data_IF_919694709793
#
_entry.id   IF_919694709793
#
_cell.length_a   1.000
_cell.length_b   1.000
_cell.length_c   1.000
_cell.angle_alpha   90.00
_cell.angle_beta   90.00
_cell.angle_gamma   90.00
#
_symmetry.space_group_name_H-M   'P 1'
#
loop_
_entity.id
_entity.type
_entity.pdbx_description
1 polymer ?
#
# COMPACT_ATOMS: atom_id res chain seq x y z
N UNK A 1 9.85 -8.87 14.30
CA UNK A 1 10.14 -7.47 13.81
C UNK A 1 10.75 -7.97 11.94
N UNK A 2 10.07 -8.46 11.31
CA UNK A 2 10.40 -8.62 9.90
C UNK A 2 10.14 -7.37 9.25
N UNK A 3 11.08 -6.68 9.03
CA UNK A 3 10.48 -5.28 7.99
C UNK A 3 10.13 -6.15 6.50
N UNK A 4 9.49 -5.12 5.31
CA UNK A 4 9.85 -4.98 4.19
C UNK A 4 10.97 -4.73 4.03
N UNK A 5 12.24 -5.45 3.99
CA UNK A 5 13.27 -5.25 3.55
C UNK A 5 13.94 -5.99 2.46
N UNK A 6 13.92 -5.60 1.07
CA UNK A 6 15.44 -6.90 0.37
C UNK A 6 16.56 -7.17 1.41
N UNK A 7 15.86 -8.20 1.96
CA UNK A 7 17.08 -8.55 2.62
C UNK A 7 18.05 -8.21 1.37
N UNK A 8 19.30 -6.97 1.30
CA UNK A 8 20.52 -6.81 0.51
C UNK A 8 21.60 -8.28 1.33
N UNK A 9 20.85 -9.16 0.94
CA UNK A 9 21.79 -10.17 1.18
C UNK A 9 22.98 -9.53 0.37
N UNK A 10 24.41 -9.64 1.41
CA UNK A 10 25.79 -9.29 1.49
C UNK A 10 25.83 -10.46 -0.19
N UNK A 11 26.41 -9.64 -1.62
CA UNK A 11 26.67 -10.71 -2.08
C UNK A 11 27.78 -11.58 -1.93
N UNK A 12 27.76 -12.53 -1.67
CA UNK A 12 29.17 -13.85 -0.92
C UNK A 12 30.14 -13.49 -2.35
N UNK A 13 31.25 -13.21 -1.84
CA UNK A 13 31.87 -13.04 -3.11
C UNK A 13 32.25 -14.39 -3.83
N UNK A 14 31.83 -15.31 -3.29
CA UNK A 14 31.77 -16.36 -4.65
C UNK A 14 30.51 -16.26 -5.70
N UNK A 15 29.55 -15.44 -5.24
CA UNK A 15 28.84 -15.41 -6.41
C UNK A 15 29.47 -14.13 -7.73
N UNK A 16 30.26 -13.67 -7.56
CA UNK A 16 31.14 -12.73 -8.58
C UNK A 16 31.80 -13.56 -9.63
N UNK A 17 31.70 -14.87 -9.08
CA UNK A 17 32.73 -15.54 -10.35
C UNK A 17 31.59 -17.04 -10.83
N UNK A 18 29.94 -16.69 -10.61
CA UNK A 18 28.82 -17.55 -10.91
C UNK A 18 29.19 -17.33 -13.04
N UNK A 19 29.62 -18.67 -13.12
CA UNK A 19 29.49 -18.89 -14.89
C UNK A 19 28.16 -18.18 -15.34
N UNK A 20 27.22 -17.63 -15.18
CA UNK A 20 25.47 -17.25 -15.31
C UNK A 20 26.11 -15.63 -15.56
N UNK A 21 26.98 -15.21 -14.55
CA UNK A 21 26.88 -13.43 -14.89
C UNK A 21 28.07 -13.19 -16.05
N UNK A 22 29.48 -13.91 -16.09
CA UNK A 22 29.74 -14.16 -16.60
C UNK A 22 29.59 -13.91 -18.34
N UNK A 23 28.35 -14.96 -18.71
CA UNK A 23 28.28 -15.16 -20.16
C UNK A 23 27.67 -13.93 -20.91
N UNK A 24 26.90 -13.07 -20.35
CA UNK A 24 26.31 -11.94 -20.43
C UNK A 24 26.76 -10.29 -20.84
N UNK A 25 28.19 -10.41 -20.50
CA UNK A 25 28.37 -9.57 -20.67
C UNK A 25 28.09 -7.69 -20.11
N UNK A 26 27.51 -7.77 -19.68
CA UNK A 26 26.48 -6.48 -18.66
C UNK A 26 26.62 -6.21 -17.57
N UNK A 27 26.90 -6.73 -16.73
CA UNK A 27 27.38 -6.67 -15.51
C UNK A 27 25.78 -6.58 -14.50
N UNK A 28 25.53 -7.64 -15.00
CA UNK A 28 24.00 -8.15 -13.87
C UNK A 28 23.88 -9.56 -13.28
N UNK A 29 23.49 -8.75 -12.31
CA UNK A 29 23.97 -10.03 -11.30
C UNK A 29 22.55 -10.50 -11.53
N UNK A 30 22.48 -12.03 -11.55
CA UNK A 30 21.14 -12.95 -11.40
C UNK A 30 21.26 -13.56 -9.89
N UNK A 31 20.78 -13.44 -9.19
CA UNK A 31 19.79 -14.17 -7.64
C UNK A 31 19.05 -15.48 -8.02
N UNK A 32 19.67 -16.41 -8.53
CA UNK A 32 18.81 -17.77 -8.34
C UNK A 32 18.53 -18.14 -7.31
N UNK A 33 16.52 -18.87 -6.94
CA UNK A 33 16.05 -19.04 -5.59
C UNK A 33 15.84 -18.08 -4.96
N UNK A 34 15.95 -16.49 -5.20
CA UNK A 34 15.44 -15.32 -4.26
C UNK A 34 14.03 -14.53 -4.41
N UNK A 35 13.40 -14.98 -3.10
CA UNK A 35 11.77 -14.31 -3.49
C UNK A 35 11.95 -13.59 -2.62
N UNK A 36 11.65 -12.56 -3.57
CA UNK A 36 11.34 -11.15 -3.22
C UNK A 36 9.92 -11.01 -3.14
N UNK A 37 10.36 -10.16 -1.66
CA UNK A 37 8.64 -9.08 -1.24
C UNK A 37 7.88 -8.48 -2.14
N UNK A 38 8.62 -7.84 -2.46
CA UNK A 38 7.65 -7.34 -3.87
C UNK A 38 6.99 -7.92 -4.41
N UNK A 39 7.29 -8.73 -5.30
CA UNK A 39 7.04 -9.94 -6.04
C UNK A 39 5.68 -11.04 -5.86
N UNK A 40 6.03 -11.24 -4.72
CA UNK A 40 5.29 -12.51 -3.67
C UNK A 40 3.78 -11.13 -3.50
N UNK A 41 4.18 -10.18 -3.15
CA UNK A 41 2.82 -9.43 -2.75
C UNK A 41 1.69 -9.09 -4.12
N UNK A 42 2.82 -8.93 -5.33
CA UNK A 42 2.57 -8.87 -6.43
C UNK A 42 1.36 -10.22 -6.90
N UNK A 43 2.10 -11.27 -6.82
CA UNK A 43 1.45 -12.64 -7.37
C UNK A 43 0.45 -12.77 -6.12
N UNK A 44 0.53 -12.63 -4.84
CA UNK A 44 -1.10 -12.38 -4.18
C UNK A 44 -1.81 -11.65 -4.47
N UNK A 45 -1.45 -10.50 -4.78
CA UNK A 45 -2.80 -9.38 -5.37
C UNK A 45 -3.45 -9.54 -6.53
N UNK A 46 -2.47 -10.06 -7.68
CA UNK A 46 -3.20 -10.92 -9.13
C UNK A 46 -3.74 -11.78 -8.75
N UNK A 47 -3.50 -12.82 -7.63
CA UNK A 47 -4.26 -14.12 -7.93
C UNK A 47 -5.40 -13.36 -7.01
N UNK A 48 -5.57 -12.80 -5.72
CA UNK A 48 -6.63 -12.35 -4.77
C UNK A 48 -7.67 -11.77 -5.71
N UNK A 49 -7.02 -10.90 -6.66
CA UNK A 49 -8.17 -10.19 -7.06
C UNK A 49 -8.91 -10.88 -7.82
N UNK A 50 -7.75 -12.09 -9.21
CA UNK A 50 -8.61 -12.70 -10.40
C UNK A 50 -9.67 -14.06 -9.77
N UNK A 51 -9.79 -13.94 -7.89
CA UNK A 51 -10.52 -15.40 -7.21
C UNK A 51 -11.78 -14.26 -6.76
N UNK A 52 -11.81 -12.57 -6.59
CA UNK A 52 -12.61 -12.37 -5.75
C UNK A 52 -13.20 -12.62 -4.68
N UNK A 53 -14.06 -12.35 -4.23
CA UNK A 53 -14.15 -12.98 -2.71
C UNK A 53 -13.71 -14.17 -2.31
N UNK A 54 -13.59 -15.47 -3.01
CA UNK A 54 -12.28 -16.26 -2.48
C UNK A 54 -10.94 -15.66 -2.37
N UNK A 55 -10.04 -14.79 -2.75
CA UNK A 55 -9.16 -14.67 -2.75
C UNK A 55 -8.85 -13.40 -1.69
N UNK A 56 -9.90 -12.90 -1.07
CA UNK A 56 -9.06 -11.96 0.33
C UNK A 56 -8.43 -12.22 1.40
N UNK A 57 -8.15 -14.02 1.66
CA UNK A 57 -7.17 -14.49 2.26
C UNK A 57 -5.63 -14.40 1.38
N UNK A 58 -5.61 -13.92 0.05
CA UNK A 58 -4.56 -13.96 -0.22
C UNK A 58 -3.97 -12.61 -0.65
N UNK A 59 -4.54 -11.23 -0.14
CA UNK A 59 -4.77 -9.96 -0.39
C UNK A 59 -4.58 -9.32 1.33
N UNK A 60 -4.65 -10.67 2.25
CA UNK A 60 -4.64 -10.36 3.37
C UNK A 60 -3.22 -10.82 3.81
N UNK A 61 -2.82 -11.58 2.91
CA UNK A 61 -1.50 -12.68 3.42
C UNK A 61 -0.70 -11.18 2.72
N UNK A 62 -0.70 -10.66 1.29
CA UNK A 62 0.26 -9.64 0.54
C UNK A 62 0.42 -8.36 1.72
N UNK A 63 -0.65 -8.12 2.27
CA UNK A 63 -0.28 -6.75 3.32
C UNK A 63 0.07 -7.49 4.20
N UNK A 64 0.26 -8.60 4.65
CA UNK A 64 1.28 -9.00 6.02
C UNK A 64 2.75 -8.49 5.55
N UNK A 65 2.95 -8.59 4.50
CA UNK A 65 4.15 -8.52 3.85
C UNK A 65 4.56 -6.67 4.32
N UNK A 66 3.80 -6.16 4.08
CA UNK A 66 3.99 -4.63 4.06
C UNK A 66 4.36 -3.99 5.69
N UNK A 67 5.45 -3.57 6.09
CA UNK A 67 5.28 -2.91 6.96
C UNK A 67 6.25 -1.52 6.98
N UNK A 68 6.43 -0.62 5.78
CA UNK A 68 6.53 0.41 5.58
C UNK A 68 6.30 1.22 4.11
N UNK A 69 6.88 2.35 4.11
CA UNK A 69 6.63 2.78 2.37
C UNK A 69 7.53 1.86 1.47
N UNK A 70 7.43 1.85 0.30
CA UNK A 70 8.37 0.92 -0.47
C UNK A 70 9.29 1.73 -0.46
N UNK A 71 10.61 0.94 -0.52
CA UNK A 71 12.12 1.36 -0.82
C UNK A 71 12.64 2.54 -0.21
N UNK A 72 11.55 2.69 1.00
CA UNK A 72 12.21 3.62 1.65
C UNK A 72 13.68 4.12 1.85
N UNK A 73 14.19 3.07 2.62
CA UNK A 73 15.64 2.73 2.82
C UNK A 73 16.76 3.15 2.06
N UNK A 74 16.26 2.84 0.82
CA UNK A 74 17.03 2.65 -0.33
C UNK A 74 17.49 4.02 -1.21
N UNK A 75 15.82 4.65 -0.68
CA UNK A 75 16.16 6.35 -1.65
C UNK A 75 17.22 7.16 -1.00
N UNK A 76 17.37 6.78 0.15
CA UNK A 76 18.93 7.59 0.52
C UNK A 76 20.18 7.38 0.39
N UNK A 77 20.06 6.64 -0.45
CA UNK A 77 21.55 5.34 -0.63
C UNK A 77 21.52 5.49 -2.65
N UNK A 78 20.86 6.78 -3.20
CA UNK A 78 21.06 7.52 -4.34
C UNK A 78 20.56 5.75 -5.52
N UNK A 79 19.18 5.47 -5.24
CA UNK A 79 18.82 4.23 -6.11
C UNK A 79 17.60 4.86 -7.15
N UNK A 80 18.34 5.46 -7.70
CA UNK A 80 17.22 6.69 -8.77
C UNK A 80 16.46 5.65 -9.55
N UNK A 81 17.04 5.02 -10.18
CA UNK A 81 16.56 4.13 -11.20
C UNK A 81 14.93 3.34 -10.37
N UNK A 82 14.83 3.28 -9.45
CA UNK A 82 13.21 3.01 -8.45
C UNK A 82 12.77 4.24 -9.14
N UNK A 83 12.70 5.23 -9.48
CA UNK A 83 11.80 6.38 -9.62
C UNK A 83 11.49 6.72 -11.09
N UNK A 84 12.71 6.38 -11.92
CA UNK A 84 12.83 6.61 -13.12
C UNK A 84 12.15 5.51 -14.02
N UNK A 85 11.72 5.70 -15.22
CA UNK A 85 11.10 4.76 -15.94
C UNK A 85 10.01 4.35 -15.24
N UNK A 86 9.94 3.26 -15.18
CA UNK A 86 8.53 2.47 -14.71
C UNK A 86 8.24 2.99 -13.23
N UNK A 87 8.75 3.36 -12.78
CA UNK A 87 8.42 3.91 -11.40
C UNK A 87 7.87 2.51 -9.89
N UNK A 88 8.83 2.27 -10.20
CA UNK A 88 8.18 0.81 -9.25
C UNK A 88 8.11 0.66 -7.87
N UNK A 89 8.18 1.93 -7.33
CA UNK A 89 7.78 2.57 -6.05
C UNK A 89 6.54 2.94 -6.19
N UNK A 90 6.52 3.54 -6.98
CA UNK A 90 4.60 4.38 -7.63
C UNK A 90 3.59 2.92 -7.22
N UNK A 91 4.21 1.91 -8.37
CA UNK A 91 2.93 1.01 -8.47
C UNK A 91 2.63 0.34 -7.43
N UNK A 92 4.23 -0.12 -6.77
CA UNK A 92 3.75 -0.64 -5.53
C UNK A 92 2.69 0.20 -3.95
N UNK A 93 3.02 1.34 -3.77
CA UNK A 93 2.23 2.54 -3.27
C UNK A 93 0.61 2.48 -3.43
N UNK A 94 1.02 2.37 -4.86
CA UNK A 94 -1.18 2.63 -5.41
C UNK A 94 -1.02 1.07 -5.48
N UNK A 95 -0.57 0.07 -5.62
CA UNK A 95 -1.10 -1.48 -5.47
C UNK A 95 -1.44 -1.42 -3.63
N UNK A 96 -0.76 -1.29 -2.92
CA UNK A 96 -1.12 -1.56 -1.50
C UNK A 96 -2.18 -0.74 -1.31
N UNK A 97 -2.48 0.59 -1.38
CA UNK A 97 -3.30 1.19 -1.17
C UNK A 97 -4.89 0.56 -1.50
N UNK A 98 -4.95 0.15 -3.12
CA UNK A 98 -5.36 -0.86 -3.38
C UNK A 98 -6.13 -2.15 -2.77
N UNK A 99 -5.41 -3.23 -2.79
CA UNK A 99 -5.39 -4.11 -1.91
C UNK A 99 -5.53 -4.06 -0.26
N UNK A 100 -5.36 -2.88 0.18
CA UNK A 100 -5.92 -2.48 1.54
C UNK A 100 -7.47 -2.16 2.06
N UNK A 101 -7.45 -0.91 0.78
CA UNK A 101 -8.92 -0.72 0.63
C UNK A 101 -9.98 -1.96 0.16
N UNK A 102 -9.30 -3.25 -0.50
CA UNK A 102 -10.51 -4.26 -0.97
C UNK A 102 -10.17 -5.09 0.46
N UNK A 103 -9.43 -5.05 0.88
CA UNK A 103 -9.83 -5.96 2.21
C UNK A 103 -10.45 -5.12 3.50
N UNK A 104 -10.53 -3.64 3.50
CA UNK A 104 -11.12 -2.58 4.42
C UNK A 104 -12.39 -3.08 4.31
N UNK A 105 -12.82 -2.98 2.89
CA UNK A 105 -14.16 -2.53 3.05
C UNK A 105 -14.86 -3.85 2.55
N UNK A 106 -14.12 -4.93 2.86
CA UNK A 106 -14.85 -6.25 3.24
C UNK A 106 -15.22 -6.65 4.65
N UNK A 107 -13.83 -6.37 5.23
CA UNK A 107 -13.86 -6.71 6.48
C UNK A 107 -14.88 -5.78 7.47
N UNK A 108 -15.23 -4.32 6.95
CA UNK A 108 -16.37 -3.79 7.11
C UNK A 108 -17.68 -4.22 7.15
N UNK A 109 -17.35 -5.24 6.24
CA UNK A 109 -18.78 -5.70 5.60
C UNK A 109 -19.19 -6.32 6.33
N UNK A 110 -18.64 -7.72 6.86
CA UNK A 110 -18.08 -8.65 7.41
C UNK A 110 -18.51 -7.98 8.98
N UNK A 111 -18.08 -6.97 9.61
CA UNK A 111 -18.07 -6.52 10.83
C UNK A 111 -16.85 -6.89 11.49
N UNK A 112 -15.37 -7.49 10.56
CA UNK A 112 -14.02 -7.40 11.25
C UNK A 112 -13.69 -6.22 11.45
N UNK A 113 -14.09 -5.01 12.03
CA UNK A 113 -13.58 -3.68 12.65
C UNK A 113 -12.34 -4.08 12.41
N UNK A 114 -11.58 -5.01 13.98
CA UNK A 114 -9.93 -4.73 13.79
C UNK A 114 -9.00 -5.12 12.82
N UNK A 115 -9.56 -6.15 11.25
CA UNK A 115 -9.32 -5.92 10.51
C UNK A 115 -9.02 -4.90 9.48
N UNK A 116 -10.25 -4.29 9.54
CA UNK A 116 -10.44 -3.50 8.56
C UNK A 116 -9.56 -2.20 8.83
N UNK A 117 -9.49 -1.94 10.19
CA UNK A 117 -8.62 -1.39 11.12
C UNK A 117 -6.84 -1.26 10.41
N UNK A 118 -6.89 -2.33 10.95
CA UNK A 118 -4.86 -3.10 10.73
C UNK A 118 -4.66 -2.96 9.20
N UNK A 119 -5.72 -2.90 8.13
CA UNK A 119 -5.49 -2.96 6.60
C UNK A 119 -5.61 -1.71 6.57
N UNK A 120 -6.40 -0.65 6.58
CA UNK A 120 -6.35 1.24 6.56
C UNK A 120 -4.85 1.97 7.02
N UNK A 121 -4.44 1.67 8.22
CA UNK A 121 -3.45 1.45 9.43
C UNK A 121 -1.97 1.36 8.66
N UNK A 122 -1.93 0.13 7.67
CA UNK A 122 -0.67 -0.39 6.67
C UNK A 122 -0.79 0.47 5.49
N UNK A 123 -1.89 0.59 4.78
CA UNK A 123 -1.60 1.48 3.56
C UNK A 123 -1.61 3.10 4.10
N UNK A 124 -1.71 3.57 5.19
CA UNK A 124 -1.73 4.83 5.88
C UNK A 124 -0.03 4.89 5.99
N UNK A 125 0.57 4.38 6.28
CA UNK A 125 1.77 3.88 6.66
C UNK A 125 2.64 4.08 5.31
N UNK A 126 2.16 2.79 4.42
CA UNK A 126 2.65 2.71 3.32
C UNK A 126 2.73 3.87 2.05
N UNK A 127 1.37 3.97 2.59
CA UNK A 127 1.19 5.49 1.12
C UNK A 127 0.70 6.49 2.06
N UNK A 128 1.45 7.25 2.24
CA UNK A 128 0.69 8.29 3.81
C UNK A 128 0.06 9.56 2.64
N UNK A 129 0.20 9.95 1.48
CA UNK A 129 -0.08 10.91 0.77
C UNK A 129 -0.60 10.73 0.25
N UNK A 130 -1.44 9.63 -0.45
CA UNK A 130 -2.56 8.32 -1.25
C UNK A 130 -4.28 9.24 0.01
N UNK A 131 -4.80 9.78 -1.05
CA UNK A 131 -6.29 9.91 -0.32
C UNK A 131 -6.97 8.93 0.34
N UNK A 132 -6.75 7.76 -0.22
CA UNK A 132 -7.51 6.25 0.17
C UNK A 132 -7.59 5.75 1.69
N UNK A 133 -5.93 5.38 1.57
CA UNK A 133 -6.06 5.18 3.14
C UNK A 133 -6.22 5.96 4.15
N UNK A 134 -6.73 7.30 3.76
CA UNK A 134 -7.44 7.97 4.63
C UNK A 134 -8.88 7.83 4.84
N UNK A 135 -9.24 8.18 3.86
CA UNK A 135 -11.09 7.59 3.88
C UNK A 135 -11.14 6.07 4.07
N UNK A 136 -10.15 5.27 4.07
CA UNK A 136 -10.57 4.02 4.59
C UNK A 136 -10.73 3.92 6.37
N UNK A 137 -9.83 4.53 6.37
CA UNK A 137 -9.74 5.40 8.41
C UNK A 137 -10.80 6.32 8.66
N UNK A 138 -11.63 6.72 7.97
CA UNK A 138 -12.48 7.48 8.43
C UNK A 138 -13.46 6.27 8.43
N UNK A 139 -13.79 5.42 7.30
CA UNK A 139 -14.71 4.53 7.61
C UNK A 139 -14.82 3.31 8.65
N UNK A 140 -13.47 3.22 9.23
CA UNK A 140 -13.41 2.49 10.60
C UNK A 140 -13.54 3.30 11.65
N UNK A 141 -13.45 4.36 11.84
CA UNK A 141 -13.70 5.20 13.03
C UNK A 141 -15.16 5.19 13.15
N UNK A 142 -15.74 5.74 11.91
CA UNK A 142 -17.20 5.78 12.07
C UNK A 142 -18.20 4.08 12.85
N UNK A 143 -17.15 3.17 11.45
CA UNK A 143 -18.13 1.31 12.28
C UNK A 143 -17.71 1.73 13.27
N UNK A 144 -16.55 2.37 14.33
CA UNK A 144 -16.20 1.89 15.44
C UNK A 144 -17.24 2.52 16.33
N UNK A 145 -18.12 3.66 16.14
CA UNK A 145 -18.89 4.04 16.64
C UNK A 145 -18.29 6.05 17.34
N UNK A 146 -17.09 5.77 16.76
CA UNK A 146 -16.56 6.96 16.89
C UNK A 146 -16.56 8.71 15.25
N UNK A 147 -18.11 8.23 15.29
CA UNK A 147 -18.77 9.80 14.55
C UNK A 147 -17.68 10.69 14.35
N UNK A 148 -18.01 11.64 15.11
CA UNK A 148 -17.62 12.96 15.30
C UNK A 148 -15.42 12.61 14.92
N UNK A 149 -15.19 11.79 15.61
CA UNK A 149 -13.93 12.19 14.87
C UNK A 149 -13.57 11.36 14.01
N UNK A 150 -14.57 10.51 13.18
CA UNK A 150 -14.66 10.68 11.77
C UNK A 150 -14.60 11.98 10.96
N UNK A 151 -16.04 12.65 10.90
CA UNK A 151 -15.94 13.72 10.65
C UNK A 151 -14.91 14.85 10.43
N UNK A 152 -14.25 14.80 11.50
CA UNK A 152 -13.29 15.72 11.77
C UNK A 152 -12.17 15.28 11.46
N UNK A 153 -11.51 14.02 11.16
CA UNK A 153 -10.61 13.78 10.45
C UNK A 153 -10.82 13.74 8.23
N UNK A 154 -11.77 13.38 8.35
CA UNK A 154 -12.48 13.84 7.35
C UNK A 154 -12.64 14.96 6.85
N UNK A 155 -12.76 16.05 7.04
CA UNK A 155 -12.49 17.40 7.11
C UNK A 155 -11.01 17.52 7.20
N UNK A 156 -10.43 17.60 8.21
CA UNK A 156 -8.66 18.23 8.14
C UNK A 156 -8.07 17.36 7.23
N UNK A 157 -7.86 15.96 7.04
CA UNK A 157 -7.13 15.09 6.50
C UNK A 157 -7.25 14.99 5.01
N UNK A 158 -8.56 15.05 4.65
CA UNK A 158 -9.08 14.76 2.62
C UNK A 158 -9.64 16.16 2.66
N UNK A 159 -10.58 16.59 3.22
CA UNK A 159 -10.96 17.69 2.52
C UNK A 159 -10.28 19.18 2.45
N UNK A 160 -9.75 19.65 3.52
CA UNK A 160 -8.77 20.84 4.20
C UNK A 160 -7.36 20.90 3.63
N UNK A 161 -7.01 20.08 2.99
CA UNK A 161 -5.55 19.80 2.31
C UNK A 161 -5.27 20.72 1.69
N UNK A 162 -3.98 21.61 2.01
CA UNK A 162 -3.59 22.47 1.17
C UNK A 162 -2.28 21.58 0.54
N UNK A 163 -2.13 22.35 -0.75
CA UNK A 163 -0.41 22.31 -1.40
C UNK A 163 0.79 22.63 -0.51
N UNK A 164 1.94 22.94 -1.04
CA UNK A 164 3.12 23.59 -0.06
C UNK A 164 3.06 25.14 -0.14
N UNK A 165 2.10 25.49 -1.35
CA UNK A 165 1.82 26.94 -1.97
C UNK A 165 0.54 27.33 -0.73
N UNK A 166 0.25 26.51 -0.04
CA UNK A 166 -1.02 26.78 1.08
C UNK A 166 -2.74 27.03 0.02
N UNK A 167 -2.33 26.58 -1.51
CA UNK A 167 -3.61 26.38 -1.77
C UNK A 167 -4.58 25.12 -1.66
N UNK A 168 -6.12 24.95 -1.84
CA UNK A 168 -6.46 23.89 -1.34
C UNK A 168 -6.48 22.73 -2.53
N UNK A 169 -6.30 22.05 -1.98
CA UNK A 169 -5.59 20.51 -2.97
C UNK A 169 -7.52 20.17 -3.75
N UNK A 170 -7.30 20.00 -4.74
CA UNK A 170 -8.57 18.95 -5.27
C UNK A 170 -8.51 17.91 -4.80
N UNK A 171 -9.77 17.28 -4.89
CA UNK A 171 -10.02 15.92 -4.38
C UNK A 171 -10.15 15.49 -5.68
N UNK A 172 -9.42 14.23 -5.61
CA UNK A 172 -9.26 13.06 -6.97
C UNK A 172 -10.71 13.01 -6.99
N UNK A 173 -11.61 12.49 -8.57
CA UNK A 173 -12.42 12.02 -8.77
C UNK A 173 -13.42 10.69 -8.25
N UNK A 174 -12.29 10.20 -7.65
CA UNK A 174 -12.44 8.69 -6.59
C UNK A 174 -13.05 8.99 -5.55
N UNK A 175 -12.61 9.85 -4.60
CA UNK A 175 -12.54 10.29 -3.73
C UNK A 175 -13.35 11.45 -3.30
N UNK A 176 -13.84 11.72 -4.44
CA UNK A 176 -15.69 12.81 -4.61
C UNK A 176 -16.23 11.71 -5.07
N UNK A 177 -16.16 10.58 -5.51
CA UNK A 177 -17.43 9.69 -5.88
C UNK A 177 -17.60 9.12 -4.63
N UNK A 178 -16.43 8.73 -4.09
CA UNK A 178 -17.28 8.03 -2.32
C UNK A 178 -17.75 8.24 -1.69
N UNK A 179 -17.22 10.06 -1.60
CA UNK A 179 -18.18 11.12 -0.65
C UNK A 179 -19.52 11.51 -0.96
N UNK A 180 -19.59 11.14 -1.92
CA UNK A 180 -21.09 11.28 -2.92
C UNK A 180 -22.22 10.02 -2.41
N UNK A 181 -21.20 8.62 -2.03
CA UNK A 181 -22.44 7.85 -2.30
C UNK A 181 -21.98 7.38 -0.24
N UNK A 182 -21.57 7.95 0.36
CA UNK A 182 -21.76 7.70 1.81
C UNK A 182 -22.55 8.20 2.85
N UNK A 183 -23.31 6.56 2.46
CA UNK A 183 -24.62 6.17 3.31
C UNK A 183 -23.95 6.09 4.91
N UNK A 184 -22.76 5.71 5.27
CA UNK A 184 -22.46 5.20 6.83
C UNK A 184 -22.35 6.71 7.07
N UNK A 185 -22.34 8.06 6.64
CA UNK A 185 -22.88 9.16 7.67
C UNK A 185 -24.08 9.52 7.62
N UNK A 186 -25.39 9.18 7.38
CA UNK A 186 -26.21 9.78 7.29
C UNK A 186 -27.52 8.44 8.01
N UNK A 187 -26.25 7.56 9.08
CA UNK A 187 -27.35 6.78 9.97
C UNK A 187 -27.33 7.23 11.49
N UNK A 188 -27.15 8.49 11.58
CA UNK A 188 -27.69 9.62 12.67
C UNK A 188 -28.70 10.33 12.39
N UNK A 189 -30.27 9.71 12.01
CA UNK A 189 -31.58 10.07 12.55
C UNK A 189 -32.11 8.91 13.29
#
# INVERSE_FOLDING_TARGET
MSGIFPTIVECPPDALKSKSGQARGIGVYELEDVLVDADLFRRLRVRGEARGADGIADLIVALSLVSGPPFDQLRSDGYEWLTEGASLDHHLVCGIADVAHVVTTHALAVGDIKRARAAAEIAQVAAPYEEMPRLDLVAVRAAEGHLEEAEDYLRDQVCNRSDDDGAPEDLSERTQAILRHREWLSRTG
#
